data_IF_415350910850
#
_entry.id   IF_415350910850
#
_cell.length_a   1.000
_cell.length_b   1.000
_cell.length_c   1.000
_cell.angle_alpha   90.00
_cell.angle_beta   90.00
_cell.angle_gamma   90.00
#
_symmetry.space_group_name_H-M   'P 1'
#
loop_
_entity.id
_entity.type
_entity.pdbx_description
1 polymer ?
#
# COMPACT_ATOMS: atom_id res chain seq x y z
N UNK A 1 -42.11 43.94 -25.31
CA UNK A 1 -42.41 42.39 -25.06
C UNK A 1 -41.42 41.53 -25.87
N UNK A 2 -40.24 41.25 -25.08
CA UNK A 2 -39.26 40.48 -25.56
C UNK A 2 -39.55 39.25 -26.08
N UNK A 3 -39.50 38.40 -27.05
CA UNK A 3 -39.85 36.98 -27.05
C UNK A 3 -38.36 36.30 -26.20
N UNK A 4 -38.96 35.63 -25.04
CA UNK A 4 -38.17 34.50 -24.43
C UNK A 4 -37.77 33.24 -25.21
N UNK A 5 -36.51 33.18 -25.23
CA UNK A 5 -35.72 32.27 -26.01
C UNK A 5 -36.40 30.82 -25.44
N UNK A 6 -36.99 30.18 -26.47
CA UNK A 6 -37.10 28.34 -26.08
C UNK A 6 -36.23 27.50 -25.72
N UNK A 7 -35.39 28.03 -25.93
CA UNK A 7 -34.22 26.70 -26.18
C UNK A 7 -33.42 27.34 -24.49
N UNK A 8 -33.65 28.05 -23.59
CA UNK A 8 -33.18 28.15 -22.51
C UNK A 8 -33.60 27.22 -21.28
N UNK A 9 -34.36 26.43 -21.55
CA UNK A 9 -35.10 25.19 -20.30
C UNK A 9 -34.03 23.80 -20.74
N UNK A 10 -33.71 23.55 -19.67
CA UNK A 10 -33.13 22.08 -19.31
C UNK A 10 -31.49 22.10 -20.05
N UNK A 11 -30.94 21.74 -19.16
CA UNK A 11 -29.45 20.78 -19.53
C UNK A 11 -29.51 19.45 -19.83
N UNK A 12 -29.89 19.33 -21.40
CA UNK A 12 -30.03 18.60 -21.50
C UNK A 12 -29.27 17.45 -21.35
N UNK A 13 -29.25 16.40 -20.24
CA UNK A 13 -28.84 15.38 -19.28
C UNK A 13 -28.26 14.18 -20.70
N UNK A 14 -27.16 13.69 -20.64
CA UNK A 14 -27.16 12.80 -21.70
C UNK A 14 -27.91 11.54 -21.38
N UNK A 15 -27.98 10.46 -22.33
CA UNK A 15 -29.18 9.45 -22.41
C UNK A 15 -28.60 8.37 -21.30
N UNK A 16 -27.60 8.64 -20.87
CA UNK A 16 -26.50 8.21 -20.17
C UNK A 16 -26.68 8.42 -18.78
N UNK A 17 -26.74 9.78 -18.88
CA UNK A 17 -26.77 10.63 -17.71
C UNK A 17 -28.13 10.57 -16.94
N UNK A 18 -29.40 10.21 -17.74
CA UNK A 18 -30.90 9.90 -17.92
C UNK A 18 -31.12 8.18 -17.04
N UNK A 19 -30.09 7.84 -17.13
CA UNK A 19 -30.31 6.29 -16.16
C UNK A 19 -30.44 6.29 -14.73
N UNK A 20 -31.08 5.39 -14.22
CA UNK A 20 -31.13 4.82 -12.59
C UNK A 20 -30.40 4.64 -12.34
N UNK A 21 -29.29 5.36 -11.13
CA UNK A 21 -28.24 5.03 -10.89
C UNK A 21 -27.54 3.78 -10.17
N UNK A 22 -28.07 3.04 -9.90
CA UNK A 22 -28.18 1.39 -10.10
C UNK A 22 -27.79 0.86 -11.34
N UNK A 23 -28.06 1.20 -12.39
CA UNK A 23 -27.82 0.87 -14.17
C UNK A 23 -26.70 1.51 -14.27
N UNK A 24 -26.46 3.12 -13.64
CA UNK A 24 -24.94 3.34 -14.05
C UNK A 24 -23.77 2.49 -12.71
N UNK A 25 -23.83 2.45 -11.83
CA UNK A 25 -23.35 1.67 -10.89
C UNK A 25 -23.08 0.34 -11.51
N UNK A 26 -24.27 -0.58 -12.33
CA UNK A 26 -24.01 -1.82 -13.27
C UNK A 26 -23.25 -1.25 -14.27
N UNK A 27 -23.35 -0.43 -14.70
CA UNK A 27 -22.17 0.25 -16.35
C UNK A 27 -21.09 -0.08 -15.65
N UNK A 28 -20.12 1.02 -14.54
CA UNK A 28 -19.22 1.20 -14.15
C UNK A 28 -18.90 -0.75 -13.65
N UNK A 29 -19.35 -1.25 -12.95
CA UNK A 29 -18.62 -1.85 -12.29
C UNK A 29 -18.33 -3.37 -13.51
N UNK A 30 -19.41 -3.42 -14.52
CA UNK A 30 -18.85 -4.16 -15.87
C UNK A 30 -17.85 -3.64 -16.80
N UNK A 31 -17.06 -2.36 -16.94
CA UNK A 31 -16.46 -2.25 -16.80
C UNK A 31 -15.04 -1.65 -16.84
N UNK A 32 -15.47 -1.12 -15.21
CA UNK A 32 -14.18 -0.73 -14.23
C UNK A 32 -13.39 0.67 -14.86
N UNK A 33 -13.79 1.48 -15.80
CA UNK A 33 -13.39 2.49 -16.30
C UNK A 33 -13.76 3.83 -15.50
N UNK A 34 -12.30 4.21 -14.65
CA UNK A 34 -12.21 5.03 -13.48
C UNK A 34 -12.55 6.40 -14.58
N UNK A 35 -12.10 6.43 -15.40
CA UNK A 35 -12.33 8.07 -16.52
C UNK A 35 -14.04 7.85 -16.36
N UNK A 36 -15.30 6.86 -16.00
CA UNK A 36 -16.44 7.28 -16.22
C UNK A 36 -16.80 8.06 -15.33
N UNK A 37 -16.84 8.07 -13.58
CA UNK A 37 -16.84 9.43 -13.24
C UNK A 37 -16.43 10.36 -13.57
N UNK A 38 -15.53 10.53 -14.02
CA UNK A 38 -14.71 11.69 -14.32
C UNK A 38 -15.12 12.91 -15.92
N UNK A 39 -16.04 12.04 -16.50
CA UNK A 39 -16.53 12.46 -17.58
C UNK A 39 -17.93 13.64 -17.32
N UNK A 40 -18.29 13.45 -16.42
CA UNK A 40 -19.48 14.42 -15.56
C UNK A 40 -19.64 14.49 -13.97
N UNK A 41 -20.01 15.24 -13.71
CA UNK A 41 -20.61 15.62 -12.15
C UNK A 41 -21.58 14.67 -11.59
N UNK A 42 -22.32 14.74 -12.68
CA UNK A 42 -23.51 13.93 -12.23
C UNK A 42 -23.07 12.65 -11.96
N UNK A 43 -22.39 11.80 -13.19
CA UNK A 43 -22.14 10.43 -13.14
C UNK A 43 -20.68 10.65 -12.17
N UNK A 44 -20.24 11.23 -11.38
CA UNK A 44 -19.21 11.26 -10.48
C UNK A 44 -20.01 10.94 -9.09
N UNK A 45 -21.30 12.37 -9.01
CA UNK A 45 -21.88 11.88 -7.65
C UNK A 45 -22.76 10.59 -7.81
N UNK A 46 -22.90 10.08 -8.78
CA UNK A 46 -23.56 9.00 -8.62
C UNK A 46 -22.77 7.54 -8.18
N UNK A 47 -21.40 7.24 -8.69
CA UNK A 47 -20.29 6.41 -8.39
C UNK A 47 -19.29 6.70 -7.08
N UNK A 48 -19.84 7.86 -6.72
CA UNK A 48 -18.66 8.47 -5.86
C UNK A 48 -19.71 8.07 -4.23
N UNK A 49 -19.99 6.44 -4.33
CA UNK A 49 -20.54 6.06 -2.63
C UNK A 49 -19.58 5.42 -2.06
N UNK A 50 -19.63 5.65 -0.59
CA UNK A 50 -18.29 4.84 0.19
C UNK A 50 -18.10 3.29 -0.19
N UNK A 51 -19.28 2.76 -0.40
CA UNK A 51 -19.16 1.33 -0.42
C UNK A 51 -18.58 0.93 -2.07
N UNK A 52 -18.97 1.68 -3.15
CA UNK A 52 -18.51 1.15 -4.38
C UNK A 52 -16.56 1.30 -4.36
N UNK A 53 -16.34 2.14 -3.55
CA UNK A 53 -14.73 2.23 -2.91
C UNK A 53 -14.08 1.19 -2.25
N UNK A 54 -15.08 0.32 -1.51
CA UNK A 54 -14.32 -0.42 -0.85
C UNK A 54 -14.37 -1.81 -1.47
N UNK A 55 -15.56 -1.96 -2.69
CA UNK A 55 -15.58 -2.68 -2.94
C UNK A 55 -14.70 -3.21 -4.30
N UNK A 56 -14.03 -1.97 -4.77
CA UNK A 56 -12.92 -1.37 -5.79
C UNK A 56 -11.64 -2.00 -5.01
N UNK A 57 -11.70 -1.36 -4.08
CA UNK A 57 -10.41 -1.55 -3.19
C UNK A 57 -10.18 -3.34 -3.31
N UNK A 58 -11.12 -4.02 -1.93
CA UNK A 58 -11.79 -5.29 -2.11
C UNK A 58 -11.26 -6.30 -3.37
N UNK A 59 -11.74 -5.74 -4.66
CA UNK A 59 -11.74 -6.30 -5.84
C UNK A 59 -10.00 -5.94 -6.56
N UNK A 60 -9.44 -4.76 -6.30
CA UNK A 60 -8.50 -4.66 -6.61
C UNK A 60 -6.75 -5.02 -6.02
N UNK A 61 -7.54 -5.08 -4.99
CA UNK A 61 -6.16 -5.38 -3.50
C UNK A 61 -6.21 -6.58 -3.22
N UNK A 62 -6.56 -7.25 -2.75
CA UNK A 62 -6.97 -8.34 -2.01
C UNK A 62 -5.98 -9.89 -3.21
N UNK A 63 -5.35 -10.27 -1.57
CA UNK A 63 -4.41 -11.41 -2.23
C UNK A 63 -5.02 -13.15 -2.78
N UNK A 64 -4.14 -13.00 -4.20
CA UNK A 64 -4.35 -14.48 -5.41
C UNK A 64 -4.73 -15.40 -5.00
N UNK A 65 -4.49 -16.21 -3.32
CA UNK A 65 -4.13 -17.24 -3.11
C UNK A 65 -4.69 -18.83 -3.84
N UNK A 66 -4.33 -19.69 -3.07
CA UNK A 66 -4.61 -20.82 -4.04
C UNK A 66 -6.20 -21.23 -3.29
N UNK A 67 -5.95 -20.67 -1.87
CA UNK A 67 -7.18 -21.02 -0.76
C UNK A 67 -8.06 -19.94 -1.12
N UNK A 68 -8.14 -18.65 -1.62
CA UNK A 68 -9.10 -17.43 -1.92
C UNK A 68 -10.38 -17.43 -2.61
N UNK A 69 -10.15 -18.87 -3.59
CA UNK A 69 -10.62 -19.65 -4.64
C UNK A 69 -12.17 -20.02 -3.57
N UNK A 70 -11.87 -19.99 -2.88
CA UNK A 70 -12.91 -20.93 -2.18
C UNK A 70 -13.71 -20.26 -0.75
N UNK A 71 -14.58 -19.92 -0.52
CA UNK A 71 -15.38 -19.50 0.57
C UNK A 71 -15.14 -17.71 1.03
N UNK A 72 -14.01 -17.58 0.69
CA UNK A 72 -13.19 -15.65 0.56
C UNK A 72 -14.44 -14.79 -0.38
N UNK A 73 -14.55 -14.64 -1.80
CA UNK A 73 -15.13 -13.89 -2.27
C UNK A 73 -16.76 -14.36 -2.61
N UNK A 74 -17.20 -13.68 -1.32
CA UNK A 74 -18.90 -14.07 -1.03
C UNK A 74 -19.80 -12.76 -1.28
N UNK A 75 -21.00 -12.97 -2.15
CA UNK A 75 -21.84 -11.65 -2.14
C UNK A 75 -21.83 -10.58 -1.20
N UNK A 76 -21.20 -10.49 0.20
CA UNK A 76 -21.61 -10.03 1.24
C UNK A 76 -20.27 -8.94 1.26
N UNK A 77 -19.27 -9.67 0.64
CA UNK A 77 -17.99 -9.18 0.70
C UNK A 77 -17.50 -8.33 -0.62
N UNK A 78 -17.96 -9.23 -1.88
CA UNK A 78 -17.61 -7.99 -3.23
C UNK A 78 -18.72 -9.04 -4.02
N UNK A 79 -19.82 -7.89 -4.27
CA UNK A 79 -21.15 -8.20 -5.12
C UNK A 79 -21.17 -8.41 -6.62
N UNK A 80 -21.57 -9.57 -7.16
CA UNK A 80 -22.25 -9.11 -8.33
C UNK A 80 -22.21 -7.84 -9.06
N UNK A 81 -21.68 -7.25 -10.31
CA UNK A 81 -20.69 -8.53 -11.34
C UNK A 81 -19.32 -8.35 -11.20
N UNK A 82 -19.11 -7.62 -9.56
CA UNK A 82 -17.91 -7.98 -9.57
C UNK A 82 -17.15 -9.35 -9.04
N UNK A 83 -16.22 -10.13 -9.87
CA UNK A 83 -15.51 -11.24 -9.64
C UNK A 83 -14.12 -10.91 -10.33
N UNK A 84 -13.74 -11.10 -8.48
CA UNK A 84 -12.03 -11.32 -8.44
C UNK A 84 -11.38 -11.94 -9.41
N UNK A 85 -12.04 -13.21 -9.97
CA UNK A 85 -11.32 -13.70 -10.62
C UNK A 85 -11.02 -14.30 -12.30
N UNK A 86 -12.55 -13.19 -12.66
CA UNK A 86 -12.47 -12.99 -14.02
C UNK A 86 -11.48 -11.39 -14.75
N UNK A 87 -10.59 -11.31 -13.32
CA UNK A 87 -9.45 -10.08 -13.67
C UNK A 87 -8.11 -10.92 -14.19
N UNK A 88 -7.66 -10.97 -15.47
CA UNK A 88 -6.16 -11.48 -15.11
C UNK A 88 -5.02 -10.41 -14.64
N UNK A 89 -4.07 -10.63 -14.16
CA UNK A 89 -2.95 -10.16 -13.71
C UNK A 89 -2.72 -8.80 -13.90
N UNK A 90 -2.53 -8.35 -15.51
CA UNK A 90 -2.31 -7.32 -16.33
C UNK A 90 -3.57 -6.41 -15.99
N UNK A 91 -4.65 -6.91 -15.74
CA UNK A 91 -5.67 -5.95 -15.64
C UNK A 91 -6.24 -5.24 -14.35
N UNK A 92 -5.34 -6.36 -13.31
CA UNK A 92 -5.80 -6.12 -12.12
C UNK A 92 -4.03 -4.95 -11.70
N UNK A 93 -2.81 -4.88 -12.45
CA UNK A 93 -2.02 -4.25 -11.85
C UNK A 93 -2.42 -3.26 -13.09
N UNK A 94 -3.04 -2.80 -13.73
CA UNK A 94 -3.58 -1.29 -14.38
C UNK A 94 -4.77 -0.75 -13.14
N UNK A 95 -5.69 -1.87 -12.85
CA UNK A 95 -6.51 -0.98 -11.90
C UNK A 95 -6.12 -0.44 -10.58
N UNK A 96 -5.42 -1.26 -9.84
CA UNK A 96 -4.57 -1.26 -8.97
C UNK A 96 -3.97 0.76 -8.67
N UNK A 97 -3.04 0.52 -10.02
CA UNK A 97 -2.13 1.80 -10.45
C UNK A 97 -3.28 2.95 -10.40
N UNK A 98 -4.46 2.32 -11.47
CA UNK A 98 -5.34 3.76 -11.51
C UNK A 98 -6.06 4.29 -10.29
N UNK A 99 -6.43 2.98 -9.36
CA UNK A 99 -7.34 3.35 -8.07
C UNK A 99 -6.19 4.18 -7.05
N UNK A 100 -5.09 3.59 -7.01
CA UNK A 100 -4.00 4.76 -6.50
C UNK A 100 -4.05 6.21 -6.46
N UNK A 101 -4.05 6.48 -7.88
CA UNK A 101 -4.12 8.00 -8.47
C UNK A 101 -5.13 8.59 -7.81
N UNK A 102 -5.99 7.50 -7.66
CA UNK A 102 -7.65 8.68 -7.39
C UNK A 102 -7.93 8.87 -6.05
N UNK A 103 -8.41 10.50 -5.77
CA UNK A 103 -8.39 11.40 -4.58
C UNK A 103 -8.79 10.74 -3.68
N UNK A 104 -9.91 10.38 -3.96
CA UNK A 104 -10.50 9.01 -2.81
C UNK A 104 -9.81 7.92 -2.08
N UNK A 105 -8.93 7.32 -2.83
CA UNK A 105 -7.91 6.41 -2.14
C UNK A 105 -7.01 6.68 -1.14
N UNK A 106 -7.47 6.64 -0.06
CA UNK A 106 -6.51 7.47 1.01
C UNK A 106 -5.67 6.49 1.93
N UNK A 107 -5.12 6.94 3.02
CA UNK A 107 -4.67 5.66 4.05
C UNK A 107 -5.83 5.59 4.69
N UNK A 108 -6.81 6.41 5.43
CA UNK A 108 -7.53 5.82 6.13
C UNK A 108 -8.61 4.84 5.44
N UNK A 109 -8.90 5.13 4.42
CA UNK A 109 -10.40 4.52 3.48
C UNK A 109 -9.29 3.02 3.51
N UNK A 110 -7.74 2.34 2.96
CA UNK A 110 -7.20 1.51 3.04
C UNK A 110 -7.04 0.81 4.20
N UNK A 111 -6.96 1.44 4.84
CA UNK A 111 -7.14 0.88 6.49
C UNK A 111 -8.24 0.11 7.03
N UNK A 112 -9.37 0.65 6.97
CA UNK A 112 -10.58 0.59 7.29
C UNK A 112 -11.04 -0.85 6.34
N UNK A 113 -10.85 -1.13 4.89
CA UNK A 113 -10.71 -2.03 4.07
C UNK A 113 -9.91 -3.45 4.72
N UNK A 114 -8.57 -2.71 4.82
CA UNK A 114 -7.98 -3.81 4.92
C UNK A 114 -8.12 -4.51 6.44
N UNK A 115 -8.86 -3.81 7.52
CA UNK A 115 -9.10 -4.33 8.89
C UNK A 115 -10.28 -5.29 8.86
N UNK A 116 -11.25 -5.21 7.91
CA UNK A 116 -12.48 -5.69 7.47
C UNK A 116 -12.00 -6.86 6.50
N UNK A 117 -11.15 -6.73 5.63
CA UNK A 117 -10.56 -7.90 5.35
C UNK A 117 -9.97 -9.07 6.00
N UNK A 118 -9.27 -8.51 7.16
CA UNK A 118 -8.66 -9.23 8.35
C UNK A 118 -9.99 -10.26 8.72
N UNK A 119 -10.42 -9.57 8.99
CA UNK A 119 -12.12 -9.58 9.61
C UNK A 119 -12.18 -11.06 9.15
N UNK A 120 -12.62 -10.24 7.54
CA UNK A 120 -13.07 -11.30 6.86
C UNK A 120 -12.77 -12.88 6.59
N UNK A 121 -11.90 -12.52 6.74
CA UNK A 121 -10.43 -13.86 6.25
C UNK A 121 -10.47 -14.65 7.78
N UNK A 122 -10.61 -13.62 9.13
CA UNK A 122 -10.37 -14.72 9.87
C UNK A 122 -11.95 -15.59 9.97
N UNK A 123 -12.99 -14.95 9.73
CA UNK A 123 -14.27 -15.27 10.64
C UNK A 123 -14.42 -16.74 9.14
N UNK A 124 -14.32 -16.43 7.90
CA UNK A 124 -14.29 -17.32 6.72
C UNK A 124 -13.23 -18.38 6.71
N UNK A 125 -11.88 -18.52 7.26
CA UNK A 125 -10.82 -19.46 7.38
C UNK A 125 -10.45 -19.99 8.19
N UNK A 126 -11.28 -19.31 9.08
CA UNK A 126 -11.23 -20.14 10.82
C UNK A 126 -12.12 -20.63 11.54
N UNK A 127 -13.13 -20.39 10.77
CA UNK A 127 -14.64 -20.91 10.93
C UNK A 127 -14.57 -22.06 11.72
N UNK A 128 -13.69 -22.99 11.58
CA UNK A 128 -13.62 -24.44 11.95
C UNK A 128 -12.47 -24.76 13.08
N UNK A 129 -12.39 -23.41 13.26
CA UNK A 129 -10.53 -23.71 14.61
C UNK A 129 -11.37 -23.14 15.85
N UNK A 130 -11.43 -23.86 16.64
CA UNK A 130 -11.58 -23.25 18.20
C UNK A 130 -10.27 -22.83 18.51
N UNK A 131 -10.23 -21.26 18.97
CA UNK A 131 -9.54 -20.42 19.65
C UNK A 131 -9.35 -21.34 21.35
N UNK A 132 -8.50 -20.47 22.03
CA UNK A 132 -7.79 -20.86 23.62
C UNK A 132 -9.00 -19.04 23.62
N UNK A 133 -9.45 -19.25 25.01
CA UNK A 133 -10.15 -18.01 25.50
C UNK A 133 -9.21 -16.94 25.79
N UNK A 134 -8.49 -16.91 25.59
CA UNK A 134 -7.12 -15.79 25.83
C UNK A 134 -7.08 -15.16 24.13
N UNK A 135 -6.89 -16.21 22.95
CA UNK A 135 -6.99 -15.61 21.54
C UNK A 135 -8.32 -15.48 21.29
N UNK A 136 -9.60 -15.45 21.80
CA UNK A 136 -11.00 -15.17 21.73
C UNK A 136 -10.87 -13.76 22.08
N UNK A 137 -10.25 -13.73 23.68
CA UNK A 137 -10.11 -12.01 23.91
C UNK A 137 -9.64 -10.99 23.39
N UNK A 138 -8.23 -11.94 22.64
CA UNK A 138 -7.71 -10.84 21.94
C UNK A 138 -8.19 -10.47 20.56
N UNK A 139 -8.79 -11.44 20.13
CA UNK A 139 -9.53 -11.80 18.65
C UNK A 139 -10.85 -10.75 18.74
N UNK A 140 -11.42 -10.76 20.25
CA UNK A 140 -12.72 -9.19 20.62
C UNK A 140 -12.15 -8.11 21.15
N UNK A 141 -11.23 -8.04 21.21
CA UNK A 141 -10.38 -6.68 21.16
C UNK A 141 -9.17 -6.01 19.86
N UNK A 142 -9.65 -6.48 18.87
CA UNK A 142 -9.27 -6.30 17.28
C UNK A 142 -9.24 -5.30 17.12
N UNK A 143 -10.22 -4.69 17.32
CA UNK A 143 -10.16 -3.06 16.83
C UNK A 143 -9.38 -2.03 17.29
N UNK A 144 -9.10 -2.57 18.56
CA UNK A 144 -8.43 -1.30 19.47
C UNK A 144 -7.09 -1.80 18.97
N UNK A 145 -6.61 -3.25 18.72
CA UNK A 145 -5.44 -3.52 18.25
C UNK A 145 -4.80 -2.66 16.80
N UNK A 146 -5.81 -3.11 15.90
CA UNK A 146 -5.78 -2.32 14.83
C UNK A 146 -5.15 -0.90 14.61
N UNK A 147 -5.78 -0.53 15.52
CA UNK A 147 -5.70 1.08 15.63
C UNK A 147 -4.45 1.52 16.25
N UNK A 148 -4.11 0.82 16.89
CA UNK A 148 -1.86 1.25 17.61
C UNK A 148 -1.24 0.13 16.77
N UNK A 149 -0.55 0.55 15.36
CA UNK A 149 0.20 0.30 14.81
C UNK A 149 1.23 0.31 14.99
N UNK A 150 1.84 0.91 16.04
CA UNK A 150 3.17 1.00 16.43
C UNK A 150 3.64 -0.27 16.93
N UNK A 151 5.27 -0.26 16.49
CA UNK A 151 5.78 -1.73 16.80
C UNK A 151 5.61 -2.76 16.14
N UNK A 152 4.68 -2.62 14.88
CA UNK A 152 4.11 -4.05 14.52
C UNK A 152 5.20 -3.92 13.02
N UNK A 153 5.16 -5.44 12.43
CA UNK A 153 6.49 -5.65 11.50
C UNK A 153 6.16 -4.96 9.88
N UNK A 154 6.98 -4.03 9.57
CA UNK A 154 6.79 -3.88 8.37
C UNK A 154 7.23 -4.15 7.16
N UNK A 155 7.73 -5.50 7.52
CA UNK A 155 8.55 -6.23 6.90
C UNK A 155 9.58 -5.49 5.90
N UNK A 156 10.51 -4.46 6.15
CA UNK A 156 11.12 -3.78 5.83
C UNK A 156 12.04 -4.10 4.62
N UNK A 157 12.38 -5.42 4.58
CA UNK A 157 13.55 -5.59 3.40
C UNK A 157 12.34 -7.04 2.36
N UNK A 158 11.12 -6.57 2.79
CA UNK A 158 10.15 -7.26 1.98
C UNK A 158 10.45 -9.21 2.88
N UNK A 159 10.82 -9.17 4.49
CA UNK A 159 10.86 -10.68 4.81
C UNK A 159 10.00 -10.28 6.27
N UNK A 160 8.90 -10.87 6.29
CA UNK A 160 8.14 -10.71 7.38
C UNK A 160 8.53 -11.58 8.60
N UNK A 161 8.06 -11.39 9.73
CA UNK A 161 8.99 -12.04 10.96
C UNK A 161 7.52 -13.13 11.22
N UNK A 162 7.25 -13.69 12.45
CA UNK A 162 6.37 -14.56 12.89
C UNK A 162 4.82 -14.52 12.50
N UNK A 163 4.62 -12.89 12.69
CA UNK A 163 3.22 -12.61 13.12
C UNK A 163 3.77 -11.30 14.35
N UNK A 164 2.41 -10.29 14.18
CA UNK A 164 2.59 -9.48 15.49
C UNK A 164 1.74 -10.16 16.59
N UNK A 165 0.44 -10.69 15.75
CA UNK A 165 -0.39 -12.16 16.39
C UNK A 165 -0.06 -13.51 16.10
N UNK A 166 0.08 -14.26 16.88
CA UNK A 166 -0.30 -15.72 16.62
C UNK A 166 -1.25 -16.52 17.31
N UNK A 167 -1.95 -16.88 17.14
CA UNK A 167 -2.77 -17.62 17.85
C UNK A 167 -3.09 -19.04 17.78
N UNK A 168 -2.69 -19.72 18.86
CA UNK A 168 -2.75 -21.50 18.76
C UNK A 168 -4.58 -21.73 18.20
N UNK A 169 -4.68 -22.23 17.62
CA UNK A 169 -5.71 -23.15 17.32
C UNK A 169 -6.26 -24.49 17.51
N UNK A 170 -7.12 -25.35 16.77
CA UNK A 170 -7.76 -26.67 16.93
C UNK A 170 -8.55 -26.64 16.07
N UNK A 171 -8.42 -27.71 15.32
CA UNK A 171 -9.46 -28.61 14.79
C UNK A 171 -10.52 -29.25 15.70
N UNK A 172 -11.86 -29.59 15.48
CA UNK A 172 -13.08 -29.83 16.03
C UNK A 172 -13.10 -31.65 15.71
N UNK A 173 -12.49 -31.93 16.59
CA UNK A 173 -12.94 -33.97 16.50
C UNK A 173 -11.64 -34.58 16.76
N UNK A 174 -10.87 -33.79 16.99
CA UNK A 174 -9.21 -34.81 17.88
C UNK A 174 -9.43 -34.90 19.43
N UNK A 175 -9.81 -36.34 19.43
CA UNK A 175 -9.63 -36.96 20.82
C UNK A 175 -8.78 -36.98 21.62
N UNK A 176 -7.48 -36.73 21.15
CA UNK A 176 -6.17 -36.89 22.01
C UNK A 176 -5.07 -35.84 22.21
N UNK A 177 -4.53 -35.55 22.96
CA UNK A 177 -3.88 -35.34 23.98
C UNK A 177 -2.49 -33.37 23.44
N UNK A 178 -2.94 -32.87 24.21
CA UNK A 178 -2.44 -30.87 24.16
C UNK A 178 -1.74 -30.51 22.51
N UNK A 179 -2.01 -31.00 21.48
CA UNK A 179 -1.23 -30.10 20.41
C UNK A 179 -2.22 -29.40 20.03
N UNK A 180 -1.28 -27.91 19.70
CA UNK A 180 -1.74 -27.21 18.96
C UNK A 180 -1.38 -27.58 17.44
N UNK A 181 -2.89 -27.52 17.04
CA UNK A 181 -2.47 -28.08 15.57
C UNK A 181 -2.23 -27.41 14.34
N UNK A 182 -2.86 -25.90 14.33
CA UNK A 182 -2.95 -24.83 13.61
C UNK A 182 -2.46 -23.83 14.48
N UNK A 183 -1.55 -22.83 13.86
CA UNK A 183 -1.57 -21.44 14.06
C UNK A 183 -1.98 -20.32 13.49
N UNK A 184 -2.48 -19.00 13.81
CA UNK A 184 -3.24 -17.92 12.93
C UNK A 184 -2.00 -16.87 13.32
N UNK A 185 -1.50 -16.83 12.19
CA UNK A 185 -0.45 -15.74 12.09
C UNK A 185 -0.98 -14.72 11.75
N UNK A 186 -1.14 -13.13 12.54
CA UNK A 186 -1.90 -11.92 11.57
C UNK A 186 -0.36 -10.72 11.96
N UNK A 187 -0.35 -10.45 10.76
CA UNK A 187 0.27 -9.31 10.68
C UNK A 187 -0.55 -7.74 10.46
N UNK A 188 -1.05 -7.01 11.22
CA UNK A 188 -1.63 -6.05 11.07
C UNK A 188 -1.59 -5.02 10.60
N UNK A 189 0.39 -4.19 10.74
CA UNK A 189 0.47 -3.36 9.56
C UNK A 189 0.44 -3.59 7.73
N UNK A 190 0.57 -4.85 7.72
CA UNK A 190 0.11 -5.49 6.09
C UNK A 190 -1.29 -5.71 6.36
N UNK A 191 -1.42 -6.51 7.14
CA UNK A 191 -3.30 -6.49 6.79
C UNK A 191 -2.82 -7.53 6.84
N UNK A 192 -2.53 -8.59 6.41
CA UNK A 192 -1.91 -10.21 6.25
C UNK A 192 -2.83 -11.04 7.58
N UNK A 193 -3.17 -11.85 7.01
CA UNK A 193 -3.40 -13.55 7.59
C UNK A 193 -2.36 -14.43 7.13
N UNK A 194 -2.20 -15.35 7.78
CA UNK A 194 -2.02 -16.95 7.51
C UNK A 194 -2.42 -17.61 8.34
N UNK A 195 -3.14 -19.10 7.81
CA UNK A 195 -3.14 -20.57 8.80
C UNK A 195 -2.08 -21.13 8.63
N UNK A 196 -1.28 -21.69 9.40
CA UNK A 196 -0.13 -22.66 9.64
C UNK A 196 -0.66 -24.19 9.77
N UNK A 197 0.10 -24.75 9.24
CA UNK A 197 0.44 -26.12 9.89
C UNK A 197 1.07 -26.47 10.67
N UNK A 198 0.68 -27.33 11.71
CA UNK A 198 1.64 -28.08 12.35
C UNK A 198 3.06 -28.68 12.14
N UNK A 199 4.03 -28.04 12.08
CA UNK A 199 5.62 -28.24 12.20
C UNK A 199 6.19 -27.43 10.80
N UNK A 200 4.96 -26.72 10.17
CA UNK A 200 5.25 -26.18 8.94
C UNK A 200 6.75 -25.38 9.21
N UNK A 201 7.42 -25.64 8.32
CA UNK A 201 9.38 -24.60 8.22
C UNK A 201 8.26 -23.38 7.98
N UNK A 202 8.53 -21.67 7.95
CA UNK A 202 8.33 -20.58 7.75
C UNK A 202 8.32 -20.65 6.47
N UNK A 203 7.07 -21.08 5.63
CA UNK A 203 6.95 -20.78 4.33
C UNK A 203 5.73 -19.92 4.09
N UNK A 204 5.69 -19.00 3.29
CA UNK A 204 4.63 -17.97 2.94
C UNK A 204 3.56 -18.19 2.29
N UNK A 205 3.02 -19.53 2.78
CA UNK A 205 2.25 -20.28 1.37
C UNK A 205 0.44 -20.15 1.98
N UNK A 206 -0.02 -19.37 1.23
CA UNK A 206 -1.48 -19.15 1.32
C UNK A 206 -1.66 -18.09 2.47
N UNK A 207 -1.08 -16.84 2.32
CA UNK A 207 -1.20 -16.01 3.03
C UNK A 207 -2.29 -14.61 2.67
N UNK A 208 -3.27 -14.79 3.03
CA UNK A 208 -4.17 -13.38 2.63
C UNK A 208 -3.96 -11.69 3.20
N UNK A 209 -3.64 -11.73 2.26
CA UNK A 209 -2.86 -10.25 2.28
C UNK A 209 -4.31 -9.16 1.84
N UNK A 210 -4.55 -7.68 1.93
CA UNK A 210 -5.03 -6.98 2.01
C UNK A 210 -4.25 -4.79 2.04
N UNK A 211 -3.46 -4.03 1.64
CA UNK A 211 -3.21 -4.30 0.23
C UNK A 211 -2.49 -5.28 -0.06
N UNK A 212 -2.72 -6.32 -1.33
CA UNK A 212 -1.52 -6.76 -1.58
C UNK A 212 -1.42 -6.73 -3.59
N UNK A 213 -0.38 -6.59 -4.10
CA UNK A 213 -0.18 -6.54 -5.57
C UNK A 213 -0.21 -8.03 -6.35
N UNK A 214 -0.39 -8.27 -7.54
CA UNK A 214 -0.54 -9.17 -8.17
C UNK A 214 1.53 -9.80 -8.59
N UNK A 215 1.68 -11.42 -8.26
CA UNK A 215 3.00 -11.75 -8.16
C UNK A 215 3.51 -11.41 -9.65
N UNK A 216 3.15 -11.11 -10.80
CA UNK A 216 3.26 -10.79 -11.99
C UNK A 216 2.89 -8.84 -12.13
N UNK A 217 3.51 -8.19 -12.41
CA UNK A 217 3.33 -6.42 -12.30
C UNK A 217 2.62 -6.24 -11.64
N UNK A 218 3.44 -5.74 -10.40
CA UNK A 218 3.01 -4.69 -9.42
C UNK A 218 2.39 -3.48 -9.91
N UNK A 219 1.30 -3.17 -9.45
CA UNK A 219 0.92 -1.65 -9.48
C UNK A 219 2.12 -0.34 -8.88
N UNK A 220 1.69 0.64 -9.45
CA UNK A 220 2.69 1.56 -9.42
C UNK A 220 2.35 2.47 -8.19
N UNK A 221 3.24 3.18 -7.53
CA UNK A 221 2.78 3.84 -6.01
C UNK A 221 2.60 5.51 -7.18
N UNK A 222 1.59 5.71 -6.55
CA UNK A 222 1.02 7.33 -7.47
C UNK A 222 1.64 8.60 -7.14
N UNK A 223 2.04 9.39 -7.83
CA UNK A 223 2.53 10.65 -7.90
C UNK A 223 2.08 11.57 -6.69
N UNK A 224 0.89 11.60 -6.58
CA UNK A 224 0.01 12.26 -4.96
C UNK A 224 0.93 11.59 -3.91
N UNK A 225 1.48 11.05 -3.85
CA UNK A 225 2.04 10.45 -2.55
C UNK A 225 3.45 10.35 -2.55
N UNK A 226 4.31 11.09 -3.47
CA UNK A 226 5.62 11.50 -3.74
C UNK A 226 5.74 13.08 -4.18
N UNK A 227 4.82 13.86 -3.79
CA UNK A 227 4.83 15.43 -3.79
C UNK A 227 4.53 15.81 -2.66
N UNK A 228 5.06 17.65 -2.65
CA UNK A 228 4.33 18.03 -1.40
C UNK A 228 2.76 18.34 -1.36
N UNK A 229 2.21 18.32 -0.04
CA UNK A 229 3.04 18.77 0.98
C UNK A 229 3.35 17.38 1.57
N UNK A 230 4.32 16.96 2.92
CA UNK A 230 4.41 15.78 3.15
C UNK A 230 4.02 15.54 4.12
N UNK A 231 3.01 14.71 4.41
CA UNK A 231 2.03 14.38 5.68
C UNK A 231 2.56 13.05 6.32
N UNK A 232 2.51 12.74 7.72
CA UNK A 232 2.32 11.37 8.64
C UNK A 232 1.64 10.74 7.43
N UNK A 233 0.64 11.16 7.36
CA UNK A 233 -0.66 10.04 6.26
C UNK A 233 0.28 9.60 5.27
N UNK A 234 0.91 9.96 4.47
CA UNK A 234 1.31 9.92 3.35
C UNK A 234 2.56 8.94 3.41
N UNK A 235 3.33 9.03 4.40
CA UNK A 235 4.51 8.26 4.95
C UNK A 235 4.39 7.10 4.96
N UNK A 236 3.21 6.84 6.20
CA UNK A 236 2.36 5.37 6.31
C UNK A 236 2.16 5.23 5.61
N UNK A 237 1.34 5.62 4.58
CA UNK A 237 0.85 4.64 3.40
C UNK A 237 2.01 4.66 1.65
N UNK A 238 2.74 5.47 1.82
CA UNK A 238 4.17 5.06 1.65
C UNK A 238 5.11 3.46 1.87
N UNK A 239 4.97 3.82 3.43
CA UNK A 239 5.01 2.99 4.02
C UNK A 239 4.17 1.44 3.62
N UNK A 240 3.22 1.42 3.83
CA UNK A 240 2.36 0.36 3.38
C UNK A 240 2.36 -0.37 2.39
N UNK A 241 2.31 0.46 1.35
CA UNK A 241 2.70 -0.18 -0.27
C UNK A 241 4.10 -0.80 -0.43
N UNK A 242 5.44 -0.15 0.23
CA UNK A 242 6.82 0.02 -0.57
C UNK A 242 6.96 -1.36 -0.52
N UNK A 243 6.68 -2.38 0.09
CA UNK A 243 7.16 -3.95 -0.14
C UNK A 243 6.21 -4.58 -1.40
N UNK A 244 5.07 -4.16 -1.72
CA UNK A 244 4.69 -4.81 -2.57
C UNK A 244 4.06 -4.15 -3.78
N UNK A 245 4.39 -2.90 -4.00
CA UNK A 245 3.89 -1.76 -5.18
C UNK A 245 5.39 -0.90 -5.44
N UNK A 246 5.35 -0.79 -7.25
CA UNK A 246 7.29 -0.85 -7.74
C UNK A 246 6.85 1.16 -7.42
N UNK A 247 8.55 1.34 -7.04
CA UNK A 247 8.48 3.36 -7.23
C UNK A 247 8.88 3.29 -8.70
N UNK A 248 9.84 2.96 -9.06
CA UNK A 248 10.31 2.90 -10.49
C UNK A 248 10.26 1.81 -10.99
N UNK A 249 10.40 1.96 -12.51
CA UNK A 249 10.41 0.87 -13.64
C UNK A 249 11.73 0.43 -13.76
N UNK A 250 13.02 0.58 -13.26
CA UNK A 250 14.35 -0.17 -13.09
C UNK A 250 14.79 0.13 -11.97
N UNK A 251 15.37 -0.52 -10.98
CA UNK A 251 16.07 -0.23 -10.14
C UNK A 251 17.58 0.30 -9.97
N UNK A 252 18.52 0.08 -11.46
CA UNK A 252 19.45 0.62 -11.48
C UNK A 252 19.46 2.20 -12.10
N UNK A 253 18.21 2.68 -13.01
CA UNK A 253 18.03 3.72 -13.53
C UNK A 253 17.17 4.50 -12.63
N UNK A 254 16.55 4.15 -11.50
CA UNK A 254 16.37 5.11 -10.34
C UNK A 254 15.60 6.22 -10.50
N UNK A 255 14.93 6.80 -11.55
CA UNK A 255 14.72 7.85 -12.09
C UNK A 255 13.58 9.12 -11.32
N UNK A 256 12.64 8.42 -10.89
CA UNK A 256 12.03 8.97 -10.11
C UNK A 256 12.36 9.46 -9.02
N UNK A 257 12.50 8.23 -8.07
CA UNK A 257 13.36 8.47 -7.01
C UNK A 257 14.58 9.22 -7.09
N UNK A 258 14.97 9.37 -7.91
CA UNK A 258 16.52 10.25 -8.11
C UNK A 258 16.08 11.73 -8.20
N UNK A 259 15.02 12.16 -9.41
CA UNK A 259 14.42 13.30 -9.39
C UNK A 259 13.68 13.81 -8.02
N UNK A 260 13.17 13.19 -7.27
CA UNK A 260 12.52 13.58 -5.90
C UNK A 260 13.82 13.91 -4.90
N UNK A 261 14.81 13.02 -4.76
CA UNK A 261 15.93 13.33 -4.20
C UNK A 261 16.53 14.35 -4.38
N UNK A 262 16.48 14.80 -5.45
CA UNK A 262 17.30 15.69 -6.31
C UNK A 262 16.47 17.01 -6.05
N UNK A 263 15.22 16.77 -6.33
CA UNK A 263 14.61 18.11 -5.61
C UNK A 263 14.06 18.42 -4.13
N UNK A 264 14.37 17.41 -3.37
CA UNK A 264 14.76 17.43 -1.39
C UNK A 264 15.57 18.32 -1.10
N UNK A 265 17.15 17.80 -1.78
CA UNK A 265 17.95 18.56 -1.16
C UNK A 265 18.85 20.06 -1.75
N UNK A 266 17.96 19.96 -3.27
CA UNK A 266 17.66 21.55 -3.53
C UNK A 266 17.15 22.48 -2.98
N UNK A 267 15.42 21.74 -2.57
CA UNK A 267 14.94 22.81 -2.04
C UNK A 267 15.28 23.05 -0.04
N UNK A 268 16.23 22.08 -0.10
CA UNK A 268 16.61 21.84 2.10
C UNK A 268 15.80 21.60 2.52
N UNK A 269 14.70 20.28 2.17
CA UNK A 269 13.65 19.57 2.84
C UNK A 269 14.57 18.49 3.48
N UNK A 270 14.72 18.83 4.84
CA UNK A 270 15.52 17.58 5.18
C UNK A 270 14.54 16.51 6.47
N UNK A 271 13.23 17.04 6.32
CA UNK A 271 12.50 15.73 7.26
C UNK A 271 12.03 14.63 6.14
N UNK A 272 11.71 14.57 5.18
CA UNK A 272 10.91 14.14 3.71
C UNK A 272 12.08 13.22 3.68
N UNK A 273 13.67 14.03 3.27
CA UNK A 273 14.37 13.24 2.89
C UNK A 273 15.15 12.33 3.84
N UNK A 274 15.37 12.88 5.27
CA UNK A 274 15.64 11.83 6.53
C UNK A 274 15.04 10.52 6.11
N UNK A 275 13.11 10.65 6.12
CA UNK A 275 12.48 9.88 5.78
C UNK A 275 12.86 8.54 4.71
N UNK A 276 12.49 9.21 3.54
CA UNK A 276 12.56 8.25 2.13
C UNK A 276 14.11 7.33 2.25
N UNK A 277 15.27 8.09 2.49
CA UNK A 277 16.09 7.51 2.26
C UNK A 277 16.37 6.09 3.65
N UNK A 278 15.43 5.80 4.37
CA UNK A 278 15.35 5.08 5.67
C UNK A 278 14.31 3.93 4.81
N UNK A 279 13.68 4.27 3.89
CA UNK A 279 12.66 3.37 3.56
C UNK A 279 13.04 2.20 2.50
N UNK A 280 12.54 0.86 2.07
CA UNK A 280 13.05 0.60 1.35
C UNK A 280 11.21 0.30 0.05
N UNK A 281 11.95 0.05 -0.84
CA UNK A 281 11.06 -0.06 -2.13
C UNK A 281 11.04 -1.36 -3.46
N UNK A 282 10.19 -1.38 -3.76
CA UNK A 282 10.41 -2.42 -4.91
C UNK A 282 10.31 -1.85 -6.33
N UNK A 283 11.26 -1.82 -7.49
CA UNK A 283 11.43 -1.61 -8.63
C UNK A 283 10.56 -2.29 -9.57
N UNK A 284 10.07 -2.32 -10.32
CA UNK A 284 9.23 -3.32 -11.45
C UNK A 284 10.02 -4.58 -12.26
N UNK A 285 11.17 -4.11 -12.31
CA UNK A 285 12.35 -5.44 -12.46
C UNK A 285 12.60 -5.78 -11.86
N UNK A 286 12.57 -5.68 -10.45
CA UNK A 286 12.91 -6.65 -8.61
C UNK A 286 11.46 -6.82 -8.18
N UNK A 287 11.92 -8.48 -7.65
CA UNK A 287 10.78 -8.47 -6.53
C UNK A 287 11.53 -7.98 -5.00
N UNK A 288 12.45 -7.83 -4.94
CA UNK A 288 13.55 -7.51 -3.57
C UNK A 288 13.50 -6.35 -3.64
N UNK A 289 12.78 -5.83 -2.52
CA UNK A 289 12.63 -4.50 -1.86
C UNK A 289 14.51 -3.98 -1.92
N UNK A 290 14.81 -3.28 -2.20
CA UNK A 290 16.18 -2.30 -1.69
C UNK A 290 15.72 -0.54 -1.65
N UNK A 291 16.34 -0.22 -0.51
CA UNK A 291 16.77 0.69 -0.08
C UNK A 291 16.70 2.16 -1.16
N UNK A 292 15.67 3.26 -0.65
CA UNK A 292 15.66 4.24 -1.17
C UNK A 292 17.22 4.41 -2.14
N UNK A 293 16.87 4.83 -3.51
CA UNK A 293 18.20 4.89 -4.13
C UNK A 293 19.13 6.10 -3.90
N UNK A 294 20.56 6.15 -3.98
CA UNK A 294 21.67 7.90 -3.79
C UNK A 294 22.07 7.15 -4.70
N UNK A 295 22.28 8.51 -5.51
CA UNK A 295 23.58 8.33 -6.74
C UNK A 295 24.80 9.42 -6.53
N UNK A 296 25.69 8.82 -7.08
CA UNK A 296 26.73 9.92 -7.28
C UNK A 296 26.72 11.34 -7.62
N UNK A 297 25.65 11.72 -7.97
CA UNK A 297 25.02 13.29 -8.51
C UNK A 297 24.48 13.72 -7.12
N UNK A 298 23.87 12.97 -6.70
CA UNK A 298 23.03 13.09 -5.08
C UNK A 298 24.30 13.32 -4.17
N UNK A 299 25.22 12.72 -3.90
CA UNK A 299 26.39 13.19 -3.26
C UNK A 299 26.99 14.39 -3.53
N UNK A 300 27.62 14.98 -4.85
CA UNK A 300 28.27 16.02 -5.05
C UNK A 300 27.40 16.73 -5.36
N UNK A 301 26.04 16.58 -5.22
CA UNK A 301 24.97 17.73 -4.85
C UNK A 301 24.85 18.56 -3.66
N UNK A 302 24.70 17.41 -2.53
CA UNK A 302 25.04 17.73 -1.21
C UNK A 302 26.11 18.35 -0.90
N UNK A 303 27.09 17.73 -1.09
CA UNK A 303 28.54 18.29 -1.09
C UNK A 303 28.41 20.07 -1.50
N UNK A 304 27.94 20.41 -2.53
CA UNK A 304 27.65 21.50 -3.23
C UNK A 304 26.79 22.73 -2.51
N UNK A 305 25.89 21.85 -2.24
CA UNK A 305 24.75 22.65 -1.43
C UNK A 305 25.22 22.73 -0.09
N UNK A 306 26.05 22.30 0.72
CA UNK A 306 26.32 22.09 2.21
C UNK A 306 26.75 23.43 2.73
N UNK A 307 25.61 24.16 4.05
CA UNK A 307 26.00 25.34 4.43
C UNK A 307 26.82 25.52 5.84
N UNK A 308 27.39 24.31 6.14
CA UNK A 308 28.11 24.14 7.16
C UNK A 308 29.14 22.85 7.44
N UNK A 309 29.91 22.65 8.59
CA UNK A 309 30.28 21.57 9.04
C UNK A 309 29.50 20.84 9.74
N UNK A 310 28.44 20.96 9.90
CA UNK A 310 27.06 20.27 10.71
C UNK A 310 25.92 19.92 10.10
N UNK A 311 26.00 19.74 8.61
CA UNK A 311 25.31 20.21 7.43
C UNK A 311 24.44 18.78 7.76
N UNK A 312 22.47 18.84 8.18
CA UNK A 312 22.04 17.62 8.18
C UNK A 312 22.11 16.28 6.85
N UNK A 313 22.23 16.87 5.78
CA UNK A 313 22.01 15.90 4.44
C UNK A 313 23.18 14.93 4.53
N UNK A 314 24.58 15.73 4.79
CA UNK A 314 25.59 14.96 4.78
C UNK A 314 25.43 13.74 6.23
N UNK A 315 25.43 14.76 7.44
CA UNK A 315 25.00 14.03 8.64
C UNK A 315 24.15 12.73 8.70
N UNK A 316 23.06 12.59 7.70
CA UNK A 316 22.09 11.09 7.64
C UNK A 316 22.58 10.43 6.66
N UNK A 317 22.98 10.80 5.52
CA UNK A 317 23.77 9.90 4.80
C UNK A 317 25.08 9.32 5.39
N UNK A 318 25.81 9.94 5.99
CA UNK A 318 27.01 9.32 6.51
C UNK A 318 26.60 8.62 7.34
N UNK A 319 25.76 8.63 8.59
CA UNK A 319 25.16 8.04 9.75
C UNK A 319 24.40 6.87 9.12
N UNK A 320 23.55 6.73 8.41
CA UNK A 320 22.28 5.86 7.63
C UNK A 320 22.45 5.32 6.54
N UNK A 321 23.73 5.37 5.81
CA UNK A 321 23.83 5.05 4.20
C UNK A 321 25.23 4.47 4.39
N UNK A 322 26.28 4.46 5.19
CA UNK A 322 27.94 4.70 4.95
C UNK A 322 28.46 3.67 4.24
N UNK A 323 27.73 2.73 4.05
CA UNK A 323 28.17 1.57 3.35
C UNK A 323 27.61 1.51 2.02
N UNK A 324 26.64 2.47 1.30
CA UNK A 324 26.28 2.65 0.37
C UNK A 324 27.03 3.68 -0.65
N UNK A 325 27.91 4.62 -0.10
CA UNK A 325 28.73 5.65 -0.57
C UNK A 325 29.98 5.27 -0.94
N UNK A 326 30.25 5.47 -2.48
CA UNK A 326 31.81 5.53 -3.40
C UNK A 326 32.73 5.82 -2.05
N UNK A 327 33.67 5.72 -1.93
CA UNK A 327 34.85 5.93 -0.96
C UNK A 327 34.90 7.34 -1.84
N UNK A 328 35.25 7.49 -3.22
CA UNK A 328 35.75 9.22 -3.56
C UNK A 328 34.53 10.18 -2.85
N UNK A 329 33.07 9.84 -3.18
CA UNK A 329 32.07 10.81 -2.57
C UNK A 329 32.36 10.92 -1.07
N UNK A 330 32.47 9.72 -0.03
CA UNK A 330 32.88 9.61 1.24
C UNK A 330 33.94 10.52 1.54
N UNK A 331 35.26 10.41 0.88
CA UNK A 331 36.07 11.29 1.79
C UNK A 331 35.76 12.73 1.01
N UNK A 332 34.97 12.63 -0.05
CA UNK A 332 35.08 14.59 -0.55
C UNK A 332 33.43 14.99 0.65
N UNK A 333 33.08 14.78 0.53
CA UNK A 333 31.67 15.00 2.27
C UNK A 333 32.89 14.73 3.39
N UNK A 334 33.44 13.80 3.89
CA UNK A 334 33.95 14.11 5.61
C UNK A 334 34.81 15.26 5.25
N UNK A 335 35.66 15.43 3.84
CA UNK A 335 36.63 16.98 3.83
C UNK A 335 36.06 18.02 3.84
N UNK A 336 34.61 18.16 3.48
CA UNK A 336 34.00 19.53 3.69
C UNK A 336 33.35 19.47 4.79
N UNK A 337 32.93 18.88 5.34
CA UNK A 337 32.61 19.15 7.25
C UNK A 337 34.04 19.48 7.61
N UNK A 338 34.73 19.16 7.32
CA UNK A 338 35.92 19.53 8.35
C UNK A 338 36.36 21.05 8.08
N UNK A 339 36.44 21.10 6.28
CA UNK A 339 36.91 22.72 6.24
C UNK A 339 36.05 23.55 6.87
N UNK A 340 34.87 23.20 6.55
CA UNK A 340 33.54 24.24 6.93
C UNK A 340 33.94 24.19 8.61
N UNK A 341 34.51 23.47 9.42
CA UNK A 341 34.82 23.52 10.82
C UNK A 341 35.47 24.60 10.58
N UNK A 342 36.88 24.93 10.15
CA UNK A 342 37.90 25.71 10.44
C UNK A 342 37.58 27.33 9.91
N UNK A 343 36.11 27.48 9.48
CA UNK A 343 35.85 28.51 9.41
C UNK A 343 34.69 29.22 9.68
N UNK A 344 34.21 28.77 11.05
CA UNK A 344 32.57 29.34 11.66
C UNK A 344 33.54 29.76 12.85
#
# INVERSE_FOLDING_TARGET
MEPSDPLAAHPCSSRLEALPVEILQLIFFYSLEINLPRASPYLARALSKPIVYTWLIRLAFSSANTSSRQGLFTPDFLPPPLDFWDMACPGRQRLQTQLLECRWCTLPLMRRCQREYVEHVIRRKCANLSFSDEGKLLLGSFDDIFNDLEGCDRAPRGFRGKGDLVLPARLPGEESPPTVDRKVAIWLHLGAVQVREPNEVFYENDLFQLPCAPALGAGRIPDKLLQEPWSEEQFQFLELLSSDFYLDEDGAAAERSSEITTRLIRKRRMEPFSRLVRMYFRAANCRVPSRWPLRDSHFAMIQRCMEGPNDPFANVVLNARWDDIPTSARQDLLLALSVKSDKG
#
